data_IF_625993394033
#
_entry.id   IF_625993394033
#
_cell.length_a   1.000
_cell.length_b   1.000
_cell.length_c   1.000
_cell.angle_alpha   90.00
_cell.angle_beta   90.00
_cell.angle_gamma   90.00
#
_symmetry.space_group_name_H-M   'P 1'
#
loop_
_entity.id
_entity.type
_entity.pdbx_description
1 polymer ?
#
# COMPACT_ATOMS: atom_id res chain seq x y z
N UNK A 1 -13.89 21.06 -7.84
CA UNK A 1 -12.40 20.63 -8.44
C UNK A 1 -12.56 21.90 -9.96
N UNK A 2 -11.24 22.61 -10.41
CA UNK A 2 -11.34 22.89 -11.97
C UNK A 2 -11.31 22.15 -13.07
N UNK A 3 -11.56 22.14 -14.01
CA UNK A 3 -11.60 21.19 -15.21
C UNK A 3 -9.77 21.16 -15.31
N UNK A 4 -9.02 20.58 -15.92
CA UNK A 4 -7.40 20.52 -15.79
C UNK A 4 -7.07 20.17 -14.27
N UNK A 5 -7.53 20.47 -13.37
CA UNK A 5 -6.75 20.02 -11.89
C UNK A 5 -6.11 18.89 -11.51
N UNK A 6 -5.09 18.59 -11.33
CA UNK A 6 -4.37 17.02 -11.13
C UNK A 6 -4.85 17.00 -9.70
N UNK A 7 -5.18 16.19 -9.51
CA UNK A 7 -5.75 15.04 -8.04
C UNK A 7 -4.62 13.83 -7.60
N UNK A 8 -4.11 14.17 -6.45
CA UNK A 8 -3.26 12.97 -5.88
C UNK A 8 -3.45 12.31 -4.76
N UNK A 9 -4.17 11.16 -4.89
CA UNK A 9 -4.39 10.11 -3.84
C UNK A 9 -2.66 10.06 -3.62
N UNK A 10 -3.38 9.38 -1.58
CA UNK A 10 -1.81 8.93 -0.80
C UNK A 10 -2.20 8.20 -0.11
N UNK A 11 -3.96 8.00 -0.03
CA UNK A 11 -4.56 7.31 0.98
C UNK A 11 -4.42 5.59 0.22
N UNK A 12 -4.45 4.62 0.82
CA UNK A 12 -3.96 3.36 0.31
C UNK A 12 -4.98 2.50 1.24
N UNK A 13 -5.98 1.67 0.47
CA UNK A 13 -7.21 0.91 0.54
C UNK A 13 -8.21 1.06 -0.28
N UNK A 14 -9.10 0.17 -0.16
CA UNK A 14 -10.32 -0.58 -1.18
C UNK A 14 -11.86 0.45 -0.71
N UNK A 15 -12.64 0.89 -1.48
CA UNK A 15 -14.10 1.54 -0.88
C UNK A 15 -14.81 -0.18 -0.42
N UNK A 16 -15.64 0.22 0.97
CA UNK A 16 -15.90 -1.08 1.58
C UNK A 16 -16.50 -1.54 0.69
N UNK A 17 -17.99 -1.06 0.11
CA UNK A 17 -19.41 -1.40 -0.45
C UNK A 17 -19.01 -1.79 -1.74
N UNK A 18 -18.05 -0.96 -3.12
CA UNK A 18 -17.97 -1.25 -4.48
C UNK A 18 -16.54 -1.93 -4.38
N UNK A 19 -15.75 -2.28 -3.57
CA UNK A 19 -14.17 -2.52 -3.60
C UNK A 19 -13.58 -1.80 -5.43
N UNK A 20 -14.20 -0.60 -4.97
CA UNK A 20 -13.35 0.45 -6.01
C UNK A 20 -12.17 0.78 -5.40
N UNK A 21 -11.03 1.76 -6.15
CA UNK A 21 -9.73 1.65 -5.80
C UNK A 21 -10.02 3.33 -5.71
N UNK A 22 -9.22 3.85 -4.66
CA UNK A 22 -8.69 5.47 -4.56
C UNK A 22 -9.50 6.15 -6.06
N UNK A 23 -8.86 5.87 -6.65
CA UNK A 23 -8.26 6.43 -8.04
C UNK A 23 -9.51 6.83 -8.79
N UNK A 24 -10.44 5.05 -8.65
CA UNK A 24 -11.49 5.19 -9.56
C UNK A 24 -12.95 5.89 -8.96
N UNK A 25 -12.78 5.86 -7.52
CA UNK A 25 -13.52 6.56 -6.85
C UNK A 25 -14.19 8.24 -6.95
N UNK A 26 -12.04 8.68 -7.44
CA UNK A 26 -12.09 10.20 -7.63
C UNK A 26 -12.39 10.27 -8.91
N UNK A 27 -12.27 9.41 -9.81
CA UNK A 27 -12.88 9.39 -11.44
C UNK A 27 -14.58 9.79 -11.46
N UNK A 28 -14.85 8.76 -10.38
CA UNK A 28 -16.31 8.90 -10.52
C UNK A 28 -17.25 10.38 -10.10
N UNK A 29 -16.27 11.21 -8.45
CA UNK A 29 -16.71 11.83 -7.75
C UNK A 29 -16.27 13.65 -8.46
N UNK A 30 -14.91 13.11 -9.56
CA UNK A 30 -14.39 14.44 -9.52
C UNK A 30 -13.52 14.23 -11.42
N UNK A 31 -14.89 13.61 -12.21
CA UNK A 31 -14.62 12.94 -13.68
C UNK A 31 -13.78 14.15 -14.32
N UNK A 32 -13.72 15.26 -14.24
CA UNK A 32 -12.80 16.24 -15.04
C UNK A 32 -11.72 16.85 -14.76
N UNK A 33 -11.27 16.05 -13.53
CA UNK A 33 -9.45 16.10 -13.16
C UNK A 33 -8.75 14.70 -13.66
N UNK A 34 -7.48 15.12 -13.87
CA UNK A 34 -6.72 14.48 -13.95
C UNK A 34 -6.13 13.58 -12.45
N UNK A 35 -6.38 11.77 -12.46
CA UNK A 35 -5.89 11.29 -11.22
C UNK A 35 -4.78 10.80 -11.43
N UNK A 36 -4.26 11.04 -10.30
CA UNK A 36 -2.89 10.07 -9.98
C UNK A 36 -2.59 9.30 -8.73
N UNK A 37 -1.87 8.61 -8.18
CA UNK A 37 -1.86 8.13 -6.96
C UNK A 37 -0.15 7.97 -6.51
N UNK A 38 0.29 8.37 -5.30
CA UNK A 38 2.09 7.94 -4.81
C UNK A 38 1.44 6.74 -4.13
N UNK A 39 2.36 5.78 -3.99
CA UNK A 39 2.29 4.43 -3.66
C UNK A 39 3.80 3.97 -3.21
N UNK A 40 3.60 2.96 -2.29
CA UNK A 40 5.25 2.46 -2.68
C UNK A 40 5.47 2.30 -1.11
N UNK A 41 6.72 1.66 -0.57
CA UNK A 41 7.19 1.85 0.82
C UNK A 41 7.39 3.19 1.56
N UNK A 42 6.61 3.82 2.07
CA UNK A 42 6.92 5.10 2.57
C UNK A 42 6.03 5.34 3.64
N UNK A 43 6.88 4.87 5.01
CA UNK A 43 6.31 5.18 6.28
C UNK A 43 6.42 6.44 6.92
N UNK A 44 5.55 7.32 6.98
CA UNK A 44 5.29 8.85 7.39
C UNK A 44 6.90 9.18 8.18
N UNK A 45 6.92 8.53 8.91
CA UNK A 45 7.76 8.57 10.10
C UNK A 45 9.24 8.49 9.39
N UNK A 46 9.89 7.97 8.48
CA UNK A 46 11.03 8.10 7.42
C UNK A 46 11.00 9.33 6.38
N UNK A 47 10.15 9.59 6.11
CA UNK A 47 9.75 10.29 4.81
C UNK A 47 9.61 11.95 5.53
N UNK A 48 8.94 12.07 6.68
CA UNK A 48 9.07 13.33 7.45
C UNK A 48 10.27 13.78 8.12
N UNK A 49 10.91 12.43 8.31
CA UNK A 49 12.74 13.22 8.60
C UNK A 49 13.82 12.93 7.47
N UNK A 50 13.24 13.14 6.67
CA UNK A 50 13.96 13.06 4.93
C UNK A 50 15.03 11.66 4.65
N UNK A 51 15.04 10.72 5.50
CA UNK A 51 15.28 9.60 4.94
C UNK A 51 14.84 9.01 3.99
N UNK A 52 16.39 8.49 3.04
CA UNK A 52 16.02 7.96 1.53
C UNK A 52 15.15 7.06 1.14
N UNK A 53 13.84 7.37 0.34
CA UNK A 53 12.76 6.56 0.13
C UNK A 53 12.38 7.03 -1.32
N UNK A 54 12.00 5.87 -1.82
CA UNK A 54 11.67 5.74 -3.29
C UNK A 54 10.02 5.30 -3.44
N UNK A 55 9.49 5.66 -3.89
CA UNK A 55 8.51 5.18 -4.13
C UNK A 55 7.57 5.70 -5.87
N UNK A 56 6.07 5.34 -6.19
CA UNK A 56 5.96 5.31 -7.53
C UNK A 56 4.71 6.66 -7.49
N UNK A 57 4.90 7.46 -8.38
CA UNK A 57 4.09 7.90 -8.77
C UNK A 57 3.15 7.59 -10.21
N UNK A 58 2.17 7.05 -10.18
CA UNK A 58 1.23 6.49 -10.76
C UNK A 58 0.07 7.08 -11.80
N UNK A 59 -0.34 6.94 -12.59
CA UNK A 59 -1.52 7.32 -13.32
C UNK A 59 -2.02 6.78 -14.08
N UNK A 60 -3.24 6.73 -15.11
CA UNK A 60 -3.18 5.89 -16.54
C UNK A 60 -3.16 7.09 -17.20
N UNK A 61 -2.30 8.07 -16.98
CA UNK A 61 -1.97 9.18 -17.97
C UNK A 61 -0.43 9.42 -17.68
N UNK A 62 0.21 8.83 -18.65
CA UNK A 62 1.85 8.92 -18.41
C UNK A 62 2.37 10.06 -18.26
N UNK A 63 1.44 11.05 -18.75
CA UNK A 63 1.76 13.24 -18.35
C UNK A 63 1.60 13.12 -17.29
N UNK A 64 0.28 12.67 -17.27
CA UNK A 64 -0.13 13.46 -15.15
C UNK A 64 1.03 12.52 -14.20
N UNK A 65 1.12 11.17 -14.47
CA UNK A 65 2.22 10.60 -13.77
C UNK A 65 3.82 11.12 -13.54
N UNK A 66 4.22 11.65 -15.02
CA UNK A 66 5.08 12.94 -15.02
C UNK A 66 5.30 13.51 -13.88
N UNK A 67 4.25 14.60 -13.94
CA UNK A 67 3.75 15.95 -13.60
C UNK A 67 4.26 15.72 -12.36
N UNK A 68 3.31 14.36 -11.45
CA UNK A 68 3.46 14.27 -10.03
C UNK A 68 5.04 13.83 -9.69
N UNK A 69 5.87 12.85 -10.73
CA UNK A 69 7.04 12.92 -10.33
C UNK A 69 8.18 14.51 -10.18
N UNK A 70 7.99 15.03 -11.05
CA UNK A 70 8.22 16.20 -11.36
C UNK A 70 7.97 17.05 -9.23
N UNK A 71 6.78 17.24 -9.53
CA UNK A 71 6.65 18.26 -8.32
C UNK A 71 6.47 17.55 -6.67
N UNK A 72 6.86 15.94 -6.70
CA UNK A 72 7.52 15.32 -5.16
C UNK A 72 8.49 15.04 -5.46
N UNK A 73 9.31 14.78 -6.66
CA UNK A 73 11.06 14.16 -6.20
C UNK A 73 11.50 15.17 -6.07
N UNK A 74 12.20 14.97 -4.96
CA UNK A 74 13.17 15.72 -3.36
C UNK A 74 14.70 15.07 -3.33
N UNK A 75 15.59 15.54 -2.42
CA UNK A 75 16.68 14.77 -2.34
C UNK A 75 16.81 13.73 -1.60
N UNK A 76 15.44 13.59 -1.00
CA UNK A 76 15.22 12.17 0.11
C UNK A 76 14.22 11.22 -0.69
N UNK A 77 13.31 11.70 -1.49
CA UNK A 77 12.04 11.01 -2.10
C UNK A 77 12.44 11.02 -3.81
N UNK A 78 12.44 10.26 -3.95
CA UNK A 78 12.45 9.62 -5.41
C UNK A 78 11.43 8.81 -5.76
N UNK A 79 10.54 9.07 -7.01
CA UNK A 79 9.40 9.04 -7.20
C UNK A 79 10.10 8.36 -9.01
N UNK A 80 9.40 6.77 -9.23
CA UNK A 80 9.21 6.32 -10.48
C UNK A 80 8.06 6.46 -11.05
N UNK A 81 8.02 6.35 -12.24
CA UNK A 81 6.14 6.48 -13.07
C UNK A 81 6.22 5.32 -13.31
N UNK A 82 4.61 4.81 -13.32
CA UNK A 82 3.85 3.62 -13.32
C UNK A 82 2.54 4.10 -14.09
N UNK A 83 1.86 3.85 -14.96
CA UNK A 83 0.80 3.78 -15.77
C UNK A 83 0.00 2.88 -15.15
N UNK A 84 0.54 1.63 -15.00
CA UNK A 84 -0.36 0.86 -13.96
C UNK A 84 -1.28 1.02 -12.70
N UNK A 85 -1.86 2.00 -12.52
CA UNK A 85 -2.78 2.96 -11.20
C UNK A 85 -3.94 1.78 -10.34
N UNK A 86 -4.28 0.92 -11.14
CA UNK A 86 -5.18 0.28 -10.58
C UNK A 86 -3.97 -0.72 -9.73
N UNK A 87 -2.90 -1.73 -10.54
CA UNK A 87 -1.73 -2.38 -9.74
C UNK A 87 -1.34 -1.81 -8.29
N UNK A 88 -1.33 -0.74 -9.29
CA UNK A 88 -0.50 0.25 -7.80
C UNK A 88 -1.40 0.06 -6.35
N UNK A 89 -2.70 0.73 -6.53
CA UNK A 89 -3.11 0.62 -5.40
C UNK A 89 -3.79 -0.56 -5.11
N UNK A 90 -4.31 -1.57 -5.69
CA UNK A 90 -4.51 -3.02 -4.99
C UNK A 90 -3.10 -3.39 -4.17
N UNK A 91 -1.77 -3.01 -4.80
CA UNK A 91 -0.66 -3.49 -4.34
C UNK A 91 -0.71 -3.15 -2.72
N UNK A 92 -0.73 -1.33 -2.86
CA UNK A 92 -0.93 -1.35 -1.52
C UNK A 92 -1.75 -1.39 -0.65
N UNK A 93 -3.14 -1.31 -1.00
CA UNK A 93 -4.29 -1.90 -0.31
C UNK A 93 -4.46 -3.26 0.43
N UNK A 94 -3.68 -4.22 -0.41
CA UNK A 94 -3.50 -5.77 -0.02
C UNK A 94 -2.74 -5.93 0.96
N UNK A 95 -1.69 -5.59 0.95
CA UNK A 95 -0.46 -5.70 1.70
C UNK A 95 -0.86 -6.17 3.22
N UNK A 96 -1.45 -5.01 3.80
CA UNK A 96 -1.69 -4.60 5.14
C UNK A 96 -2.46 -6.00 5.65
N UNK A 97 -3.25 -6.61 5.07
CA UNK A 97 -3.35 -8.47 5.69
C UNK A 97 -2.39 -9.05 5.57
N UNK A 98 -1.52 -9.04 4.80
CA UNK A 98 -0.34 -9.95 4.73
C UNK A 98 0.76 -9.38 5.98
N UNK A 99 0.51 -8.12 6.52
CA UNK A 99 1.32 -7.51 7.18
C UNK A 99 0.64 -7.51 8.81
N UNK A 100 -0.53 -8.19 9.19
CA UNK A 100 -1.13 -8.38 10.25
C UNK A 100 -0.83 -9.93 10.38
N UNK A 101 -1.42 -10.50 8.97
CA UNK A 101 -0.43 -12.46 9.41
C UNK A 101 1.05 -12.63 10.01
N UNK A 102 1.83 -11.12 8.97
CA UNK A 102 2.95 -11.06 9.80
C UNK A 102 3.31 -10.85 10.86
N UNK A 103 2.37 -9.99 11.37
CA UNK A 103 2.56 -9.89 12.61
C UNK A 103 2.08 -11.05 13.81
N UNK A 104 0.99 -12.00 13.40
CA UNK A 104 0.74 -12.75 14.12
C UNK A 104 1.73 -13.93 14.22
N UNK A 105 2.61 -14.40 13.43
CA UNK A 105 3.58 -14.90 13.12
C UNK A 105 4.96 -14.37 14.46
N UNK A 106 5.16 -13.59 14.26
CA UNK A 106 6.11 -13.35 14.90
C UNK A 106 5.62 -12.89 16.24
N UNK A 107 4.15 -12.89 16.69
CA UNK A 107 3.78 -13.03 18.29
C UNK A 107 3.90 -14.31 18.15
N UNK A 108 3.63 -15.33 17.74
CA UNK A 108 3.66 -16.77 17.69
C UNK A 108 5.39 -17.37 17.72
N UNK A 109 6.16 -16.54 17.63
CA UNK A 109 7.52 -17.13 17.18
C UNK A 109 8.03 -18.15 16.39
N UNK A 110 7.13 -17.80 15.26
CA UNK A 110 7.00 -18.83 13.87
C UNK A 110 8.47 -18.89 13.39
N UNK A 111 9.15 -17.69 13.52
CA UNK A 111 10.38 -17.56 13.28
C UNK A 111 10.53 -16.77 11.46
N UNK A 112 11.53 -16.62 11.20
CA UNK A 112 12.21 -15.95 9.92
C UNK A 112 11.78 -16.52 8.22
N UNK A 113 11.47 -18.11 8.45
CA UNK A 113 11.67 -18.68 7.38
C UNK A 113 10.06 -18.78 6.88
N UNK A 114 9.33 -18.98 8.35
CA UNK A 114 7.69 -18.91 8.14
C UNK A 114 7.38 -17.80 7.46
N UNK A 115 7.69 -16.31 8.10
CA UNK A 115 7.61 -15.10 7.70
C UNK A 115 7.69 -14.69 6.12
N UNK A 116 8.99 -15.03 5.51
CA UNK A 116 9.63 -14.99 4.30
C UNK A 116 8.61 -16.23 3.38
N UNK A 117 8.12 -17.49 3.86
CA UNK A 117 6.67 -18.37 3.01
C UNK A 117 5.99 -17.20 2.97
N UNK A 118 5.42 -16.62 3.61
CA UNK A 118 4.06 -16.15 4.46
C UNK A 118 3.94 -14.71 3.47
N UNK A 119 5.06 -14.26 3.06
CA UNK A 119 5.36 -13.46 2.34
C UNK A 119 5.30 -13.39 0.97
N UNK A 120 6.33 -14.63 0.45
CA UNK A 120 6.43 -14.73 -0.83
C UNK A 120 4.78 -15.64 -1.28
N UNK A 121 3.92 -16.22 -0.52
CA UNK A 121 2.55 -16.57 -1.08
C UNK A 121 1.41 -15.32 -0.74
N UNK A 122 1.66 -14.28 0.41
CA UNK A 122 1.04 -12.92 -0.06
C UNK A 122 1.18 -12.45 -1.54
N UNK A 123 2.35 -12.29 -1.46
CA UNK A 123 2.56 -11.27 -3.04
C UNK A 123 1.66 -12.22 -4.32
N UNK A 124 2.01 -13.65 -4.18
CA UNK A 124 1.04 -14.10 -5.02
C UNK A 124 0.11 -14.19 -4.73
N UNK A 125 -0.85 -14.11 -3.79
CA UNK A 125 -2.53 -14.26 -3.84
C UNK A 125 -2.53 -12.69 -4.40
N UNK A 126 -2.05 -11.48 -3.75
CA UNK A 126 -2.13 -10.69 -3.71
C UNK A 126 -2.22 -9.56 -5.88
N UNK A 127 -1.06 -10.82 -6.25
CA UNK A 127 -0.90 -10.56 -7.69
C UNK A 127 -2.08 -11.02 -8.61
N UNK A 128 -2.18 -12.48 -7.98
CA UNK A 128 -4.16 -13.00 -8.97
C UNK A 128 -4.96 -12.12 -8.80
N UNK A 129 -5.52 -11.66 -7.82
CA UNK A 129 -6.51 -11.09 -6.90
C UNK A 129 -6.46 -9.56 -8.06
N UNK A 130 -5.23 -9.21 -7.88
CA UNK A 130 -5.18 -7.70 -8.35
C UNK A 130 -5.11 -7.91 -10.00
N UNK A 131 -4.17 -8.87 -10.68
CA UNK A 131 -4.73 -9.41 -12.30
C UNK A 131 -6.09 -9.07 -12.02
N UNK A 132 -6.49 -10.02 -11.64
CA UNK A 132 -8.49 -10.35 -12.03
C UNK A 132 -9.45 -8.79 -11.88
N UNK A 133 -8.50 -7.92 -11.07
CA UNK A 133 -9.21 -6.69 -10.93
C UNK A 133 -8.87 -5.89 -11.63
N UNK A 134 -7.78 -6.04 -12.65
CA UNK A 134 -6.94 -5.03 -13.89
C UNK A 134 -5.65 -4.37 -13.92
N UNK A 135 -5.03 -4.94 -12.73
CA UNK A 135 -3.35 -4.92 -13.01
C UNK A 135 -2.85 -5.92 -13.24
N UNK A 136 -1.40 -5.06 -13.76
CA UNK A 136 -0.53 -5.91 -14.58
C UNK A 136 0.44 -6.49 -13.59
N UNK A 137 0.77 -7.76 -13.81
CA UNK A 137 1.73 -8.38 -13.07
C UNK A 137 2.97 -8.34 -12.77
N UNK A 138 3.12 -7.15 -13.62
CA UNK A 138 4.90 -6.82 -13.31
C UNK A 138 4.82 -5.69 -12.50
N UNK A 139 3.82 -4.99 -12.00
CA UNK A 139 3.25 -4.01 -10.93
C UNK A 139 3.74 -4.87 -9.44
N UNK A 140 2.98 -5.85 -9.38
CA UNK A 140 3.09 -6.61 -8.10
C UNK A 140 4.83 -6.89 -7.34
N UNK A 141 5.68 -7.45 -8.68
CA UNK A 141 7.04 -6.89 -8.68
C UNK A 141 7.87 -6.16 -7.89
N UNK A 142 7.19 -5.23 -8.22
CA UNK A 142 7.74 -3.52 -8.13
C UNK A 142 7.83 -3.16 -6.41
N UNK A 143 7.75 -1.59 -6.30
CA UNK A 143 7.98 -1.04 -5.45
C UNK A 143 6.21 -0.66 -4.44
N UNK A 144 5.58 -0.65 -5.24
CA UNK A 144 3.81 -0.47 -4.89
C UNK A 144 3.49 -2.10 -4.27
N UNK A 145 4.24 -3.13 -5.00
CA UNK A 145 3.77 -4.56 -4.62
C UNK A 145 4.77 -5.24 -3.30
N UNK A 146 5.91 -6.16 -4.09
CA UNK A 146 6.56 -6.31 -3.22
C UNK A 146 7.17 -5.78 -2.23
N UNK A 147 7.55 -4.24 -3.17
CA UNK A 147 8.75 -3.37 -1.96
C UNK A 147 8.25 -2.66 -0.65
N UNK A 148 6.54 -2.16 -1.00
CA UNK A 148 5.66 -2.24 0.15
C UNK A 148 5.34 -3.40 0.88
N UNK A 149 5.16 -4.54 0.26
CA UNK A 149 4.91 -5.63 1.43
C UNK A 149 6.55 -5.79 2.39
N UNK A 150 7.23 -5.85 1.46
CA UNK A 150 8.61 -6.30 2.81
C UNK A 150 8.38 -4.97 4.26
N UNK A 151 8.36 -4.02 3.48
CA UNK A 151 8.59 -2.88 4.28
C UNK A 151 7.77 -2.89 5.73
N UNK A 152 6.97 -3.17 5.52
CA UNK A 152 4.97 -3.11 5.91
C UNK A 152 5.38 -4.51 6.66
N UNK A 153 5.21 -5.33 6.31
CA UNK A 153 5.91 -6.72 7.21
C UNK A 153 7.00 -6.78 8.05
N UNK A 154 7.95 -6.03 7.99
CA UNK A 154 9.15 -5.92 8.69
C UNK A 154 9.16 -4.76 9.80
N UNK A 155 8.97 -3.65 9.54
CA UNK A 155 8.88 -2.57 10.18
C UNK A 155 8.18 -2.54 11.11
N UNK A 156 8.74 -1.83 12.43
CA UNK A 156 7.91 -1.14 13.68
C UNK A 156 6.99 -0.35 13.27
N UNK A 157 7.10 0.37 12.54
CA UNK A 157 6.28 1.13 12.40
C UNK A 157 4.92 0.98 11.56
N UNK A 158 4.88 -0.27 11.26
CA UNK A 158 3.77 -0.77 10.43
C UNK A 158 2.40 -1.35 11.83
N UNK A 159 1.49 -0.45 12.02
CA UNK A 159 0.30 -0.49 12.51
C UNK A 159 -0.35 -2.17 12.68
N UNK A 160 -0.52 -2.70 11.48
CA UNK A 160 -1.13 -4.00 11.18
C UNK A 160 0.11 -4.70 11.81
N UNK A 161 1.18 -4.57 11.28
CA UNK A 161 2.60 -6.00 12.16
C UNK A 161 2.25 -5.90 13.41
N UNK A 162 2.25 -4.67 14.15
CA UNK A 162 1.85 -4.65 15.62
C UNK A 162 0.98 -5.33 16.17
N UNK A 163 -0.04 -4.87 15.49
CA UNK A 163 -1.24 -5.53 15.98
C UNK A 163 -1.24 -7.34 16.16
N UNK A 164 -0.82 -7.32 15.03
CA UNK A 164 -0.51 -8.60 14.96
C UNK A 164 -0.15 -9.65 15.61
N UNK A 165 1.40 -8.72 16.53
CA UNK A 165 2.02 -9.30 16.92
C UNK A 165 1.39 -9.45 18.59
N UNK A 166 0.55 -8.51 18.84
CA UNK A 166 -0.37 -8.62 19.99
C UNK A 166 -0.96 -9.75 19.99
N UNK A 167 -2.23 -10.33 18.91
CA UNK A 167 -2.82 -11.09 18.66
C UNK A 167 -1.83 -12.15 18.64
N UNK A 168 -1.35 -12.73 18.17
CA UNK A 168 0.08 -13.83 18.21
C UNK A 168 0.31 -14.06 19.62
N UNK A 169 0.69 -12.81 20.22
CA UNK A 169 1.05 -13.27 22.14
C UNK A 169 -0.15 -13.49 22.66
N UNK A 170 -1.19 -13.19 22.27
CA UNK A 170 -2.68 -14.10 22.73
C UNK A 170 -3.55 -13.05 23.07
N UNK A 171 -3.42 -11.79 22.88
CA UNK A 171 -4.19 -10.51 22.72
C UNK A 171 -5.41 -10.62 21.76
N UNK A 172 -6.94 -10.42 22.33
CA UNK A 172 -8.11 -11.03 21.89
C UNK A 172 -7.76 -9.76 20.40
N UNK A 173 -8.19 -9.96 19.16
CA UNK A 173 -8.10 -8.85 18.07
C UNK A 173 -8.81 -7.19 18.30
N UNK A 174 -10.14 -7.54 18.89
CA UNK A 174 -10.32 -6.11 19.36
C UNK A 174 -9.59 -5.27 20.33
N UNK A 175 -9.02 -6.27 21.66
CA UNK A 175 -8.03 -5.68 22.13
C UNK A 175 -6.89 -4.42 21.46
N UNK A 176 -6.10 -5.74 20.31
CA UNK A 176 -5.03 -5.35 19.97
C UNK A 176 -5.74 -4.16 18.88
N UNK A 177 -6.48 -4.01 18.20
CA UNK A 177 -7.08 -2.60 17.43
C UNK A 177 -7.46 -1.23 18.18
N UNK A 178 -7.59 -1.63 19.39
CA UNK A 178 -7.87 -0.70 20.43
C UNK A 178 -6.39 -0.14 20.80
N UNK A 179 -5.64 -0.86 20.81
CA UNK A 179 -4.36 -0.32 21.47
C UNK A 179 -3.50 -0.17 20.62
N UNK A 180 -3.88 -0.29 19.16
CA UNK A 180 -3.48 0.43 18.21
C UNK A 180 -3.46 1.31 17.64
N UNK A 181 -5.19 1.36 17.35
CA UNK A 181 -5.71 2.50 16.11
C UNK A 181 -5.87 1.96 15.50
N UNK A 182 -6.15 2.60 14.40
CA UNK A 182 -6.70 2.22 12.82
C UNK A 182 -5.88 0.50 12.52
N UNK A 183 -6.01 -0.06 12.35
CA UNK A 183 -5.23 -1.12 11.91
C UNK A 183 -6.30 -1.65 10.31
N UNK A 184 -6.03 -1.31 9.13
CA UNK A 184 -6.22 -1.78 8.01
C UNK A 184 -6.30 -2.98 7.22
N UNK A 185 -5.24 -4.01 7.68
CA UNK A 185 -5.81 -5.38 7.62
C UNK A 185 -6.60 -5.71 8.37
N UNK A 186 -6.91 -5.32 9.51
CA UNK A 186 -8.32 -5.79 9.96
C UNK A 186 -9.48 -5.75 9.40
N UNK A 187 -9.80 -4.71 9.02
CA UNK A 187 -10.99 -4.08 8.36
C UNK A 187 -11.46 -4.47 7.25
N UNK A 188 -10.32 -5.11 6.28
CA UNK A 188 -9.98 -5.33 4.93
C UNK A 188 -10.89 -6.96 4.57
#
# INVERSE_FOLDING_TARGET
>A
VQAGTTVVNASKGLEEQTFLTMSQVLHEEIPQAAVGTITGPSHAEEVGREIPTTVVAASASEETAALIQDIFTSHALRLYINTDIIGCEIGGALKNIIALAAGICDGLHCGDNTKAALMTRGIHEITNLGVTMGGKPETFGGLSGIGDLIVTCCSMHSRNRRAGILIGGGTSPEEAVRQIGTVEGYDC
#
